data_IF_774316565820
#
_entry.id   IF_774316565820
#
_cell.length_a   1.000
_cell.length_b   1.000
_cell.length_c   1.000
_cell.angle_alpha   90.00
_cell.angle_beta   90.00
_cell.angle_gamma   90.00
#
_symmetry.space_group_name_H-M   'P 1'
#
loop_
_entity.id
_entity.type
_entity.pdbx_description
1 polymer ?
#
# COMPACT_ATOMS: atom_id res chain seq x y z
N UNK A 1 -11.30 -13.63 62.42
CA UNK A 1 -9.81 -13.73 63.26
C UNK A 1 -10.17 -15.35 63.37
N UNK A 2 -9.76 -16.20 62.51
CA UNK A 2 -9.21 -18.03 62.37
C UNK A 2 -7.66 -18.03 61.72
N UNK A 3 -6.88 -17.95 62.59
CA UNK A 3 -5.31 -18.55 62.29
C UNK A 3 -5.37 -20.23 62.44
N UNK A 4 -4.28 -20.43 61.34
CA UNK A 4 -3.72 -21.57 60.83
C UNK A 4 -2.82 -21.22 59.89
N UNK A 5 -1.84 -21.20 60.98
CA UNK A 5 -0.53 -22.37 61.27
C UNK A 5 0.28 -22.90 60.03
N UNK A 6 1.18 -22.48 60.45
CA UNK A 6 2.58 -22.94 59.19
C UNK A 6 2.81 -24.28 59.30
N UNK A 7 2.79 -25.23 59.00
CA UNK A 7 3.69 -26.51 58.78
C UNK A 7 4.36 -27.11 57.70
N UNK A 8 6.05 -27.12 57.43
CA UNK A 8 6.76 -27.55 56.10
C UNK A 8 7.33 -28.75 57.14
N UNK A 9 7.20 -29.63 55.92
CA UNK A 9 7.19 -30.99 55.97
C UNK A 9 8.22 -31.19 54.51
N UNK A 10 9.85 -31.38 54.65
CA UNK A 10 10.70 -32.22 53.64
C UNK A 10 10.71 -33.44 54.38
N UNK A 11 10.46 -34.40 52.66
CA UNK A 11 10.93 -35.17 52.59
C UNK A 11 10.49 -35.53 50.81
N UNK A 12 12.11 -35.45 49.87
CA UNK A 12 12.80 -36.40 49.54
C UNK A 12 13.25 -36.79 48.29
N UNK A 13 14.61 -36.98 48.36
CA UNK A 13 15.31 -36.59 47.18
C UNK A 13 14.83 -37.90 46.50
N UNK A 14 14.16 -37.46 44.62
CA UNK A 14 14.63 -38.65 43.80
C UNK A 14 15.45 -38.12 42.66
N UNK A 15 16.20 -38.74 42.39
CA UNK A 15 17.58 -38.30 41.62
C UNK A 15 16.82 -39.27 40.06
N UNK A 16 15.74 -39.05 39.51
CA UNK A 16 15.42 -39.00 38.02
C UNK A 16 16.03 -38.35 37.09
N UNK A 17 17.73 -38.56 36.43
CA UNK A 17 17.93 -37.64 35.28
C UNK A 17 16.99 -38.61 33.93
N UNK A 18 16.35 -37.78 33.82
CA UNK A 18 15.14 -37.73 31.91
C UNK A 18 15.93 -36.98 31.35
N UNK A 19 16.90 -37.45 30.59
CA UNK A 19 17.30 -36.84 29.64
C UNK A 19 16.58 -36.82 28.40
N UNK A 20 15.78 -35.30 28.19
CA UNK A 20 15.23 -34.89 27.58
C UNK A 20 15.77 -34.48 26.42
N UNK A 21 16.12 -35.48 25.32
CA UNK A 21 16.76 -35.37 24.31
C UNK A 21 15.73 -34.20 23.40
N UNK A 22 16.27 -32.73 23.29
CA UNK A 22 15.61 -31.94 22.65
C UNK A 22 16.46 -31.79 20.96
N UNK A 23 15.79 -32.69 20.07
CA UNK A 23 15.87 -33.03 18.67
C UNK A 23 15.23 -31.42 18.25
N UNK A 24 16.25 -30.68 17.92
CA UNK A 24 15.61 -29.51 17.28
C UNK A 24 15.75 -29.95 15.92
N UNK A 25 14.37 -30.02 15.09
CA UNK A 25 14.10 -29.68 14.07
C UNK A 25 14.13 -28.91 13.57
N UNK A 26 15.22 -28.43 12.17
CA UNK A 26 15.13 -27.16 11.60
C UNK A 26 13.48 -27.42 11.20
N UNK A 27 12.61 -26.37 11.72
CA UNK A 27 11.44 -25.98 10.69
C UNK A 27 11.89 -24.93 9.52
N UNK A 28 11.77 -25.73 8.55
CA UNK A 28 12.30 -24.98 7.22
C UNK A 28 10.94 -24.58 7.15
N UNK A 29 10.90 -23.24 7.32
CA UNK A 29 10.04 -22.25 6.82
C UNK A 29 9.60 -22.19 5.40
N UNK A 30 9.14 -23.28 4.62
CA UNK A 30 8.49 -23.17 3.69
C UNK A 30 7.64 -21.29 3.11
N UNK A 31 8.58 -20.35 3.20
CA UNK A 31 8.15 -18.76 2.88
C UNK A 31 7.83 -19.10 1.33
N UNK A 32 6.30 -19.32 0.84
CA UNK A 32 5.98 -19.75 -0.51
C UNK A 32 5.82 -18.38 -0.81
N UNK A 33 7.07 -17.64 -1.37
CA UNK A 33 7.29 -16.16 -2.68
C UNK A 33 6.46 -16.83 -3.71
N UNK A 34 4.79 -16.82 -3.58
CA UNK A 34 4.01 -16.57 -4.73
C UNK A 34 4.66 -15.62 -5.81
N UNK A 35 4.84 -16.30 -6.78
CA UNK A 35 5.37 -15.60 -7.98
C UNK A 35 4.30 -14.70 -8.21
N UNK A 36 4.18 -13.32 -9.58
CA UNK A 36 3.04 -12.48 -9.70
C UNK A 36 2.28 -13.86 -10.53
N UNK A 37 1.05 -13.59 -10.54
CA UNK A 37 -0.07 -14.43 -11.30
C UNK A 37 0.90 -14.22 -13.31
N UNK A 38 0.64 -15.11 -13.93
CA UNK A 38 0.97 -14.85 -14.92
C UNK A 38 0.17 -14.44 -16.07
N UNK A 39 1.17 -13.31 -16.91
CA UNK A 39 0.83 -12.26 -17.46
C UNK A 39 0.94 -11.07 -16.55
N UNK A 40 1.04 -10.97 -15.24
CA UNK A 40 1.63 -9.66 -14.63
C UNK A 40 2.32 -9.64 -14.49
N UNK A 41 3.31 -8.12 -15.01
CA UNK A 41 4.11 -7.05 -14.93
C UNK A 41 4.42 -6.22 -14.30
N UNK A 42 5.52 -6.18 -12.78
CA UNK A 42 5.79 -5.25 -12.61
C UNK A 42 6.49 -4.12 -13.57
N UNK A 43 5.62 -2.91 -13.23
CA UNK A 43 6.45 -1.59 -14.39
C UNK A 43 8.16 -0.86 -13.24
N UNK A 44 7.15 -0.69 -12.58
CA UNK A 44 8.19 0.53 -11.20
C UNK A 44 7.44 0.35 -9.73
N UNK A 45 7.84 1.63 -9.06
CA UNK A 45 7.35 1.46 -8.05
C UNK A 45 7.83 3.59 -7.62
N UNK A 46 7.31 3.91 -7.22
CA UNK A 46 7.33 5.23 -6.54
C UNK A 46 6.91 5.94 -5.58
N UNK A 47 7.73 6.71 -4.48
CA UNK A 47 8.11 6.88 -3.04
C UNK A 47 7.23 8.25 -2.81
N UNK A 48 6.87 8.20 -1.48
CA UNK A 48 6.26 9.50 -0.79
C UNK A 48 6.81 9.64 0.59
N UNK A 49 8.18 9.31 0.88
CA UNK A 49 8.54 9.91 1.85
C UNK A 49 9.67 11.46 2.14
N UNK A 50 9.49 11.83 1.06
CA UNK A 50 10.81 13.43 0.84
C UNK A 50 9.46 14.31 1.65
N UNK A 51 8.16 14.35 0.87
CA UNK A 51 6.91 15.64 1.67
C UNK A 51 6.73 15.22 2.55
N UNK A 52 6.94 14.99 3.81
CA UNK A 52 6.21 14.95 5.19
C UNK A 52 4.53 15.74 5.61
N UNK A 53 4.82 16.92 4.64
CA UNK A 53 3.59 18.10 4.76
C UNK A 53 2.77 17.30 3.50
N UNK A 54 2.98 16.98 2.91
CA UNK A 54 2.11 16.18 1.89
C UNK A 54 2.19 14.81 1.66
N UNK A 55 1.90 13.89 2.76
CA UNK A 55 2.36 12.46 2.29
C UNK A 55 1.39 10.96 1.64
N UNK A 56 0.50 12.37 0.44
CA UNK A 56 0.00 11.55 0.00
C UNK A 56 0.37 12.03 -1.87
N UNK A 57 1.39 13.03 -1.69
CA UNK A 57 1.36 13.88 -3.28
C UNK A 57 2.70 13.30 -3.71
N UNK A 58 1.89 13.18 -5.11
CA UNK A 58 3.27 12.30 -5.97
C UNK A 58 4.61 12.98 -6.06
N UNK A 59 5.57 12.82 -6.07
CA UNK A 59 6.70 13.33 -5.88
C UNK A 59 7.21 13.78 -7.27
N UNK A 60 8.31 14.80 -7.34
CA UNK A 60 8.72 15.18 -8.45
C UNK A 60 9.22 13.92 -9.09
N UNK A 61 10.63 13.40 -8.40
CA UNK A 61 11.52 12.15 -8.63
C UNK A 61 10.62 11.35 -9.48
N UNK A 62 9.02 10.72 -9.34
CA UNK A 62 8.52 9.80 -9.79
C UNK A 62 8.11 9.92 -11.06
N UNK A 63 8.89 11.03 -12.09
CA UNK A 63 8.08 11.50 -13.35
C UNK A 63 9.22 10.35 -14.35
N UNK A 64 9.96 9.83 -14.33
CA UNK A 64 10.50 8.38 -14.90
C UNK A 64 9.78 7.57 -15.38
N UNK A 65 9.07 6.69 -13.85
CA UNK A 65 8.65 5.85 -13.32
C UNK A 65 6.68 6.15 -14.36
N UNK A 66 6.55 7.42 -14.30
CA UNK A 66 5.01 7.60 -14.41
C UNK A 66 4.96 7.41 -16.27
N UNK A 67 6.12 8.00 -16.64
CA UNK A 67 6.04 8.29 -18.30
C UNK A 67 6.59 6.97 -18.76
N UNK A 68 7.68 5.95 -18.09
CA UNK A 68 7.54 4.44 -18.35
C UNK A 68 6.06 3.40 -18.29
N UNK A 69 5.49 3.83 -17.26
CA UNK A 69 3.89 3.03 -16.98
C UNK A 69 3.15 3.89 -18.49
N UNK A 70 2.81 5.13 -18.69
CA UNK A 70 2.67 5.56 -19.54
C UNK A 70 2.79 4.63 -20.94
N UNK A 71 4.22 4.25 -21.57
CA UNK A 71 5.00 3.94 -22.73
C UNK A 71 4.03 2.58 -21.77
N UNK A 72 4.75 1.87 -21.75
CA UNK A 72 3.87 0.11 -21.54
C UNK A 72 2.56 0.10 -21.84
N UNK A 73 1.38 1.16 -20.98
CA UNK A 73 0.43 0.51 -20.70
C UNK A 73 -0.31 1.39 -22.74
N UNK A 74 0.86 2.28 -23.67
CA UNK A 74 0.07 2.21 -24.38
C UNK A 74 0.44 1.04 -25.81
N UNK A 75 1.71 0.68 -25.36
CA UNK A 75 1.90 -0.75 -26.37
C UNK A 75 1.36 -1.87 -25.84
N UNK A 76 0.63 -2.00 -24.98
CA UNK A 76 -0.58 -2.93 -24.30
C UNK A 76 -1.86 -2.20 -24.34
N UNK A 77 -2.32 -2.60 -25.55
CA UNK A 77 -3.71 -2.20 -25.80
C UNK A 77 -5.26 -2.46 -24.58
N UNK A 78 -4.18 -3.87 -24.61
CA UNK A 78 -5.91 -4.74 -23.93
C UNK A 78 -5.63 -4.78 -22.26
N UNK A 79 -4.55 -4.07 -22.10
CA UNK A 79 -4.00 -4.40 -20.53
C UNK A 79 -4.45 -2.74 -19.94
N UNK A 80 -4.29 -3.21 -18.18
CA UNK A 80 -4.65 -2.19 -17.58
C UNK A 80 -3.88 -1.96 -16.22
N UNK A 81 -3.25 -0.84 -16.52
CA UNK A 81 -2.61 -0.57 -15.05
C UNK A 81 -3.17 -0.73 -13.77
N UNK A 82 -2.80 -1.66 -12.50
CA UNK A 82 -2.92 -1.09 -11.66
C UNK A 82 -2.11 -0.88 -10.33
N UNK A 83 -2.37 -0.01 -9.69
CA UNK A 83 -1.55 0.89 -8.83
C UNK A 83 -1.68 0.46 -7.34
N UNK A 84 -0.61 -0.32 -6.88
CA UNK A 84 -1.26 -0.52 -5.60
C UNK A 84 -0.36 0.34 -4.40
N UNK A 85 -1.13 1.35 -4.06
CA UNK A 85 -0.54 2.16 -2.63
C UNK A 85 -0.80 1.19 -1.25
N UNK A 86 0.49 2.02 -0.69
CA UNK A 86 1.05 1.32 0.66
C UNK A 86 0.83 1.84 1.91
N UNK A 87 0.78 1.66 2.64
CA UNK A 87 1.13 2.17 3.97
C UNK A 87 2.22 2.30 5.20
N UNK A 88 2.68 3.07 5.45
CA UNK A 88 3.85 2.39 6.50
C UNK A 88 3.20 3.13 8.44
N UNK A 89 2.49 2.07 8.60
CA UNK A 89 1.34 2.49 9.32
C UNK A 89 3.11 3.12 11.26
N UNK A 90 4.15 3.05 11.16
CA UNK A 90 4.75 3.58 11.97
C UNK A 90 5.27 4.78 11.70
N UNK A 91 6.33 5.00 9.92
CA UNK A 91 6.65 6.34 9.45
C UNK A 91 4.99 7.42 9.42
N UNK A 92 4.13 7.04 8.86
CA UNK A 92 2.80 7.46 8.43
C UNK A 92 2.42 7.91 9.73
N UNK A 93 2.48 7.61 11.16
CA UNK A 93 2.40 8.18 12.19
C UNK A 93 2.96 9.34 12.85
N UNK A 94 4.37 9.09 12.41
CA UNK A 94 5.50 9.88 13.46
C UNK A 94 5.25 11.38 12.35
N UNK A 95 4.44 11.46 11.57
CA UNK A 95 3.91 12.77 11.00
C UNK A 95 3.36 13.69 11.84
N UNK A 96 4.21 14.34 12.90
CA UNK A 96 3.79 14.96 14.29
C UNK A 96 2.15 15.90 14.22
N UNK A 97 2.40 16.44 13.28
CA UNK A 97 1.00 17.60 12.69
C UNK A 97 -0.25 17.09 11.89
N UNK A 98 -0.49 16.15 11.11
CA UNK A 98 -1.31 15.52 10.53
C UNK A 98 -2.01 13.75 10.59
N UNK A 99 -2.90 14.28 10.08
CA UNK A 99 -3.44 12.26 10.33
C UNK A 99 -4.15 11.85 11.33
N UNK A 100 -5.06 12.72 11.97
CA UNK A 100 -5.93 12.41 12.90
C UNK A 100 -7.42 11.69 12.45
N UNK A 101 -7.72 10.90 13.53
CA UNK A 101 -9.23 10.71 12.50
C UNK A 101 -10.12 11.09 12.65
N UNK A 102 -11.00 12.04 11.59
CA UNK A 102 -11.92 12.34 11.48
C UNK A 102 -12.86 12.30 10.44
N UNK A 103 -14.10 12.84 10.89
CA UNK A 103 -15.53 12.33 10.23
C UNK A 103 -15.53 13.08 8.65
N UNK A 104 -14.83 13.92 8.29
CA UNK A 104 -14.86 14.33 6.87
C UNK A 104 -13.25 14.62 6.60
N UNK A 105 -13.26 14.29 5.03
CA UNK A 105 -12.08 14.08 4.75
C UNK A 105 -11.18 15.78 4.06
N UNK A 106 -9.71 15.88 4.05
CA UNK A 106 -9.28 16.97 3.85
C UNK A 106 -9.00 16.74 2.47
N UNK A 107 -9.55 17.74 1.42
CA UNK A 107 -9.34 18.40 0.13
C UNK A 107 -8.10 18.89 -0.24
N UNK A 108 -7.28 19.17 0.70
CA UNK A 108 -5.73 20.17 0.62
C UNK A 108 -4.53 18.73 0.26
N UNK A 109 -5.05 18.31 1.31
CA UNK A 109 -3.45 16.67 0.76
C UNK A 109 -2.79 17.59 2.22
N UNK A 110 -2.96 18.06 2.72
CA UNK A 110 -2.31 18.41 4.37
C UNK A 110 -2.00 17.54 5.24
N UNK A 111 -3.47 17.43 5.77
CA UNK A 111 -4.04 16.62 6.66
C UNK A 111 -4.63 15.37 6.55
N UNK A 112 -3.93 14.44 5.50
CA UNK A 112 -4.44 12.73 5.18
C UNK A 112 -4.60 11.94 6.46
N UNK A 113 -5.83 11.17 6.22
CA UNK A 113 -6.15 10.57 7.69
C UNK A 113 -4.98 9.27 7.12
N UNK A 114 -4.78 8.79 8.20
CA UNK A 114 -3.86 7.66 8.14
C UNK A 114 -4.06 6.80 7.61
N UNK A 115 -5.51 6.15 7.88
CA UNK A 115 -5.98 5.17 6.97
C UNK A 115 -5.79 5.58 5.85
N UNK A 116 -6.11 5.80 5.13
CA UNK A 116 -6.30 6.41 3.78
C UNK A 116 -5.20 7.14 3.06
N UNK A 117 -3.88 7.08 3.66
CA UNK A 117 -2.59 7.17 2.80
C UNK A 117 -2.14 6.54 1.66
N UNK A 118 -2.78 5.09 1.86
CA UNK A 118 -2.43 4.32 0.73
C UNK A 118 -3.38 4.65 0.13
N UNK A 119 -4.66 4.54 -0.04
CA UNK A 119 -5.89 4.95 -0.62
C UNK A 119 -5.47 6.02 -1.71
N UNK A 120 -5.20 7.52 -0.92
CA UNK A 120 -4.76 8.72 -1.36
C UNK A 120 -3.59 8.57 -2.49
N UNK A 121 -2.30 7.89 -1.89
CA UNK A 121 -1.30 7.62 -2.93
C UNK A 121 -1.45 7.32 -4.89
N UNK A 122 -2.23 6.04 -3.93
CA UNK A 122 -2.53 5.64 -5.24
C UNK A 122 -3.71 6.16 -6.36
N UNK A 123 -4.83 6.99 -5.49
CA UNK A 123 -5.63 7.82 -6.31
C UNK A 123 -4.62 9.53 -7.04
N UNK A 124 -4.01 9.56 -6.29
CA UNK A 124 -3.43 11.31 -6.31
C UNK A 124 -2.66 10.51 -7.91
N UNK A 125 -1.87 9.53 -7.85
CA UNK A 125 -1.12 8.73 -9.16
C UNK A 125 -1.60 8.66 -10.28
N UNK A 126 -3.08 7.89 -10.28
CA UNK A 126 -3.63 8.09 -11.21
C UNK A 126 -4.48 9.28 -11.66
N UNK A 127 -4.57 9.98 -10.74
CA UNK A 127 -5.13 11.33 -10.86
C UNK A 127 -3.97 12.19 -12.10
N UNK A 128 -2.51 11.98 -11.42
CA UNK A 128 -1.64 12.62 -12.22
C UNK A 128 -1.35 12.41 -13.69
N UNK A 129 -1.53 10.86 -13.91
CA UNK A 129 -1.34 9.69 -15.16
C UNK A 129 -2.81 10.26 -15.96
N UNK A 130 -3.56 10.06 -15.17
CA UNK A 130 -4.86 10.42 -16.15
C UNK A 130 -4.81 12.25 -16.89
N UNK A 131 -4.84 13.09 -15.60
CA UNK A 131 -4.65 14.43 -16.04
C UNK A 131 -3.25 14.96 -17.15
N UNK A 132 -2.06 14.83 -16.86
CA UNK A 132 -1.25 15.41 -16.81
C UNK A 132 -0.39 14.62 -18.17
N UNK A 133 -0.24 12.99 -18.41
CA UNK A 133 -0.30 12.22 -19.01
C UNK A 133 -1.29 11.65 -19.94
N UNK A 134 -2.56 11.82 -19.72
CA UNK A 134 -3.58 11.50 -20.84
C UNK A 134 -3.45 10.23 -21.03
N UNK A 135 -3.20 9.51 -19.97
CA UNK A 135 -4.07 7.86 -19.74
C UNK A 135 -5.73 7.93 -19.63
N UNK A 136 -6.44 7.24 -20.25
CA UNK A 136 -7.64 7.05 -20.05
C UNK A 136 -7.89 6.71 -18.81
N UNK A 137 -8.98 7.50 -17.72
CA UNK A 137 -9.12 6.56 -16.20
C UNK A 137 -9.62 5.48 -16.72
N UNK A 138 -10.44 5.12 -17.18
CA UNK A 138 -11.07 3.15 -17.07
C UNK A 138 -9.67 2.50 -16.71
N UNK A 139 -8.61 2.51 -17.48
CA UNK A 139 -7.59 2.03 -17.95
C UNK A 139 -6.62 1.49 -16.70
N UNK A 140 -6.57 2.70 -15.68
CA UNK A 140 -5.89 2.60 -14.47
C UNK A 140 -6.47 2.22 -13.46
N UNK A 141 -6.70 1.33 -12.45
CA UNK A 141 -7.27 1.19 -11.51
C UNK A 141 -6.11 1.28 -10.17
N UNK A 142 -6.52 2.29 -9.44
CA UNK A 142 -6.01 2.31 -7.99
C UNK A 142 -6.64 1.20 -6.89
N UNK A 143 -5.52 0.56 -6.58
CA UNK A 143 -6.13 -0.38 -5.19
C UNK A 143 -4.99 -0.04 -3.91
N UNK A 144 -4.96 -0.62 -3.15
CA UNK A 144 -3.99 -0.47 -2.05
C UNK A 144 -3.95 -1.84 -1.47
N UNK A 145 -2.47 -2.29 -0.78
CA UNK A 145 -2.34 -3.20 -0.15
C UNK A 145 -2.24 -2.79 1.53
N UNK A 146 -2.81 -2.97 2.23
CA UNK A 146 -2.25 -2.68 3.67
C UNK A 146 -1.92 -4.07 4.42
N UNK A 147 -1.70 -5.09 3.74
CA UNK A 147 -0.81 -5.87 4.46
C UNK A 147 0.79 -5.84 4.33
N UNK A 148 1.22 -4.36 3.34
CA UNK A 148 2.59 -4.40 3.23
C UNK A 148 2.96 -2.85 4.08
N UNK A 149 3.43 -3.12 4.24
CA UNK A 149 4.23 -2.18 5.18
C UNK A 149 5.35 -0.80 4.04
N UNK A 150 4.90 0.19 3.83
CA UNK A 150 5.63 0.95 3.03
C UNK A 150 5.13 2.61 2.65
N UNK A 151 5.70 3.47 2.51
CA UNK A 151 5.26 4.71 1.84
C UNK A 151 5.49 4.44 0.13
N UNK A 152 4.94 3.78 -0.40
CA UNK A 152 4.88 3.76 -1.85
C UNK A 152 3.53 3.71 -2.72
N UNK A 153 3.87 3.47 -4.06
CA UNK A 153 2.88 3.01 -5.26
C UNK A 153 3.92 1.96 -6.20
N UNK A 154 3.25 0.68 -5.93
CA UNK A 154 4.03 -0.01 -7.29
C UNK A 154 2.60 -0.21 -8.17
N UNK A 155 3.28 -0.23 -9.61
CA UNK A 155 2.54 -0.20 -10.64
C UNK A 155 2.84 -1.75 -11.72
N UNK A 156 1.54 -2.19 -11.63
CA UNK A 156 1.72 -3.18 -12.15
C UNK A 156 0.84 -3.48 -14.04
N UNK A 157 0.98 -3.76 -14.58
CA UNK A 157 0.94 -3.86 -15.91
C UNK A 157 -0.11 -5.46 -15.95
N UNK A 158 -1.23 -5.43 -15.96
CA UNK A 158 -2.02 -6.45 -16.17
C UNK A 158 -3.44 -6.81 -17.24
N UNK A 159 -2.98 -8.27 -17.71
CA UNK A 159 -3.98 -8.09 -18.80
C UNK A 159 -5.24 -7.87 -18.51
N UNK A 160 -6.25 -7.63 -19.76
CA UNK A 160 -7.45 -6.65 -19.35
C UNK A 160 -8.56 -7.71 -19.48
N UNK A 161 -7.98 -8.60 -19.14
CA UNK A 161 -9.59 -10.10 -19.15
C UNK A 161 -9.19 -11.10 -17.33
N UNK A 162 -8.26 -9.98 -17.06
CA UNK A 162 -7.85 -10.78 -15.74
C UNK A 162 -9.38 -10.36 -14.67
N UNK A 163 -9.19 -11.26 -13.51
CA UNK A 163 -10.56 -11.22 -12.73
C UNK A 163 -10.62 -10.14 -11.90
N UNK A 164 -10.61 -8.93 -11.78
CA UNK A 164 -10.72 -8.00 -11.26
C UNK A 164 -11.69 -8.28 -9.84
N UNK A 165 -12.49 -8.74 -10.46
CA UNK A 165 -13.45 -8.83 -8.94
C UNK A 165 -13.17 -10.64 -7.71
N UNK A 166 -12.35 -11.19 -7.99
CA UNK A 166 -11.39 -12.07 -7.52
C UNK A 166 -10.40 -11.42 -7.04
N UNK A 167 -9.65 -10.32 -6.66
CA UNK A 167 -8.98 -9.70 -6.37
C UNK A 167 -7.79 -10.32 -6.81
N UNK A 168 -7.32 -10.46 -8.34
CA UNK A 168 -6.16 -11.06 -8.79
C UNK A 168 -4.93 -10.40 -8.28
N UNK A 169 -4.42 -9.67 -7.57
CA UNK A 169 -3.04 -9.64 -7.17
C UNK A 169 -3.01 -9.55 -5.63
N UNK A 170 -4.80 -9.45 -4.50
CA UNK A 170 -4.68 -9.62 -3.54
C UNK A 170 -4.50 -8.44 -2.90
N UNK A 171 -4.98 -7.22 -3.62
CA UNK A 171 -5.63 -5.61 -3.12
C UNK A 171 -6.70 -5.63 -3.24
N UNK A 172 -7.02 -4.15 -2.03
CA UNK A 172 -8.53 -4.00 -2.26
C UNK A 172 -8.75 -2.51 -3.08
N UNK A 173 -9.44 -2.53 -3.62
CA UNK A 173 -9.71 -1.30 -5.06
C UNK A 173 -10.35 0.05 -3.84
N UNK A 174 -9.68 0.98 -4.57
CA UNK A 174 -10.20 2.43 -3.95
C UNK A 174 -11.76 3.13 -4.56
N UNK A 175 -12.48 3.19 -3.44
CA UNK A 175 -13.74 4.12 -3.72
C UNK A 175 -13.50 5.15 -4.63
N UNK A 176 -13.33 5.46 -5.43
CA UNK A 176 -13.00 7.01 -5.66
C UNK A 176 -14.18 7.73 -6.43
N UNK A 177 -13.87 9.29 -6.56
CA UNK A 177 -15.13 10.49 -6.59
C UNK A 177 -14.24 11.51 -7.85
N UNK A 178 -14.91 11.18 -8.80
CA UNK A 178 -15.93 10.47 -9.40
C UNK A 178 -15.56 8.80 -9.84
N UNK A 179 -16.20 8.12 -9.58
CA UNK A 179 -15.78 6.69 -9.69
C UNK A 179 -16.04 6.82 -11.66
N UNK A 180 -14.62 5.77 -11.73
CA UNK A 180 -13.65 6.02 -13.20
C UNK A 180 -13.99 4.43 -13.46
N UNK A 181 -13.89 3.34 -12.83
CA UNK A 181 -14.37 2.09 -12.97
C UNK A 181 -15.73 1.66 -12.67
N UNK A 182 -15.84 0.43 -12.98
CA UNK A 182 -17.39 -0.01 -12.36
C UNK A 182 -17.18 -1.10 -12.38
N UNK A 183 -18.19 -2.04 -11.58
CA UNK A 183 -19.48 -1.03 -10.72
C UNK A 183 -18.68 -0.19 -9.58
N UNK A 184 -19.47 0.96 -9.69
CA UNK A 184 -18.81 1.89 -8.02
C UNK A 184 -19.77 1.22 -7.29
N UNK A 185 -18.70 1.62 -6.03
CA UNK A 185 -19.05 1.39 -4.69
C UNK A 185 -20.52 2.18 -4.38
N UNK A 186 -21.41 1.83 -3.14
CA UNK A 186 -22.85 2.51 -2.53
C UNK A 186 -22.35 3.60 -2.56
N UNK A 187 -23.29 4.10 -2.36
CA UNK A 187 -23.14 6.02 -2.16
C UNK A 187 -23.36 5.92 -1.30
N UNK A 188 -23.48 4.98 -0.21
CA UNK A 188 -23.31 5.23 1.02
C UNK A 188 -21.96 5.39 1.83
N UNK A 189 -21.24 4.84 1.36
CA UNK A 189 -19.97 4.74 1.36
C UNK A 189 -18.97 5.71 0.77
N UNK A 190 -17.73 6.09 1.68
CA UNK A 190 -17.09 7.41 1.57
C UNK A 190 -16.36 6.78 0.21
N UNK A 191 -16.68 8.24 -1.07
CA UNK A 191 -15.89 8.24 -1.97
C UNK A 191 -14.63 9.19 -1.64
N UNK A 192 -13.24 8.92 -1.98
CA UNK A 192 -12.18 10.07 -1.98
C UNK A 192 -12.05 10.44 -3.20
N UNK A 193 -12.10 11.73 -3.27
CA UNK A 193 -11.18 12.98 -4.13
C UNK A 193 -9.99 12.92 -4.13
N UNK A 194 -8.95 12.83 -4.93
CA UNK A 194 -8.00 12.89 -5.70
C UNK A 194 -7.58 14.65 -5.27
N UNK A 195 -6.32 14.54 -4.57
CA UNK A 195 -6.04 16.05 -4.19
C UNK A 195 -4.29 16.34 -5.80
N UNK A 196 -4.98 17.23 -6.25
CA UNK A 196 -4.57 17.66 -7.20
C UNK A 196 -2.97 18.78 -7.00
N UNK A 197 -2.27 18.13 -8.27
CA UNK A 197 -0.97 18.80 -8.12
C UNK A 197 -0.58 19.11 -9.08
N UNK A 198 0.39 20.53 -9.69
CA UNK A 198 0.97 20.96 -10.80
C UNK A 198 1.62 19.57 -11.93
N UNK A 199 1.24 19.93 -12.73
CA UNK A 199 2.73 19.33 -13.47
C UNK A 199 4.04 19.12 -13.19
N UNK A 200 4.81 17.76 -13.12
CA UNK A 200 6.02 17.75 -12.59
C UNK A 200 6.29 18.55 -14.22
N UNK A 201 7.71 19.77 -13.77
CA UNK A 201 8.80 20.24 -14.64
C UNK A 201 9.56 18.98 -15.15
N UNK A 202 10.49 18.87 -16.28
CA UNK A 202 10.63 18.14 -16.84
C UNK A 202 12.59 18.10 -16.21
N UNK A 203 12.62 19.67 -15.73
CA UNK A 203 13.73 19.78 -15.49
C UNK A 203 14.16 19.41 -13.74
N UNK A 204 12.74 19.44 -13.02
CA UNK A 204 13.05 18.46 -11.75
C UNK A 204 13.50 17.16 -11.66
N UNK A 205 13.42 16.55 -13.12
CA UNK A 205 14.68 15.13 -12.58
C UNK A 205 15.81 14.82 -12.84
N UNK A 206 16.51 16.23 -13.28
CA UNK A 206 18.09 16.09 -13.32
C UNK A 206 18.19 16.60 -11.58
N UNK A 207 18.04 17.41 -10.99
CA UNK A 207 18.60 17.59 -9.45
C UNK A 207 18.85 16.47 -8.49
N UNK A 208 17.60 15.65 -9.30
CA UNK A 208 17.58 14.30 -8.00
C UNK A 208 19.01 12.97 -8.14
N UNK A 209 19.65 13.49 -9.16
CA UNK A 209 20.76 12.37 -9.58
C UNK A 209 22.35 13.48 -9.19
N UNK A 210 22.43 14.38 -8.49
CA UNK A 210 23.50 15.07 -8.07
C UNK A 210 23.57 14.65 -6.86
#
# INVERSE_FOLDING_TARGET
>A
MIKFTQTALWFGAYRGVVLFCLIALPVVGVGQATGLPAGVEKVCSIKFDKDTKRPARVQDDALPCLKDAVRKLRANPNAKLVLVGQADSVKDHEADENGHMRDTEDPTGLDVRWEDLAAYRSLNTKWYLTRWLGIEPARVLPTTDESIQGQEVTFYLVPGEADFNHNYLDTTKTNERPCTVKPCYSSDEESLKAQPRSRIPETAVKTAGK
#
